data_IF_379656772709
#
_entry.id   IF_379656772709
#
_cell.length_a   1.000
_cell.length_b   1.000
_cell.length_c   1.000
_cell.angle_alpha   90.00
_cell.angle_beta   90.00
_cell.angle_gamma   90.00
#
_symmetry.space_group_name_H-M   'P 1'
#
loop_
_entity.id
_entity.type
_entity.pdbx_description
1 polymer ?
#
# COMPACT_ATOMS: atom_id res chain seq x y z
N UNK A 1 17.91 5.03 -10.70
CA UNK A 1 17.15 4.84 -9.90
C UNK A 1 17.46 6.00 -8.36
N UNK A 2 16.65 6.47 -7.87
CA UNK A 2 17.32 7.43 -6.69
C UNK A 2 16.06 6.93 -5.78
N UNK A 3 16.09 7.51 -4.33
CA UNK A 3 15.32 7.60 -3.10
C UNK A 3 15.25 8.99 -2.86
N UNK A 4 13.17 8.93 -2.51
CA UNK A 4 12.63 10.05 -2.12
C UNK A 4 11.80 9.80 -0.85
N UNK A 5 12.21 10.32 0.14
CA UNK A 5 11.08 10.44 1.13
C UNK A 5 9.61 11.13 1.30
N UNK A 6 8.94 9.89 0.86
CA UNK A 6 7.46 10.71 1.28
C UNK A 6 6.47 9.87 0.66
N UNK A 7 5.04 9.96 1.73
CA UNK A 7 4.30 8.98 2.15
C UNK A 7 3.52 8.11 1.25
N UNK A 8 3.63 8.32 -0.03
CA UNK A 8 2.55 7.69 -1.52
C UNK A 8 3.77 8.24 -2.51
N UNK A 9 2.90 7.15 -3.79
CA UNK A 9 4.20 7.73 -4.95
C UNK A 9 3.89 8.77 -5.90
N UNK A 10 2.30 9.00 -5.83
CA UNK A 10 2.09 10.46 -6.28
C UNK A 10 2.55 11.74 -5.87
N UNK A 11 2.36 12.03 -4.16
CA UNK A 11 3.19 12.86 -3.23
C UNK A 11 4.90 13.59 -4.31
N UNK A 12 5.56 12.04 -4.66
CA UNK A 12 7.00 12.40 -4.96
C UNK A 12 7.06 13.76 -6.45
N UNK A 13 5.96 13.56 -7.47
CA UNK A 13 5.81 14.39 -8.30
C UNK A 13 5.72 16.09 -7.59
N UNK A 14 5.08 16.24 -6.22
CA UNK A 14 5.01 17.57 -5.87
C UNK A 14 6.24 17.85 -4.63
N UNK A 15 6.94 16.38 -4.50
CA UNK A 15 8.39 16.87 -3.68
C UNK A 15 8.99 17.38 -4.14
N UNK A 16 9.30 16.70 -5.64
CA UNK A 16 10.21 17.10 -6.35
C UNK A 16 9.87 18.84 -7.12
N UNK A 17 9.05 18.86 -7.14
CA UNK A 17 8.58 20.60 -7.66
C UNK A 17 9.45 21.78 -5.83
N UNK A 18 8.93 20.94 -4.97
CA UNK A 18 9.29 21.32 -3.85
C UNK A 18 10.77 21.73 -3.55
N UNK A 19 11.62 20.57 -4.05
CA UNK A 19 12.58 20.55 -4.26
C UNK A 19 13.82 21.73 -5.47
N UNK A 20 13.19 22.46 -6.03
CA UNK A 20 12.98 23.17 -6.78
C UNK A 20 13.11 22.47 -8.10
N UNK A 21 13.33 21.55 -8.68
CA UNK A 21 12.74 20.40 -10.17
C UNK A 21 11.26 21.59 -11.20
N UNK A 22 11.88 21.78 -12.16
CA UNK A 22 11.00 22.13 -12.61
C UNK A 22 10.47 21.13 -13.39
N UNK A 23 8.81 21.41 -13.30
CA UNK A 23 8.22 20.42 -13.46
C UNK A 23 8.05 19.80 -14.44
N UNK A 24 8.46 20.34 -15.91
CA UNK A 24 8.26 19.79 -17.14
C UNK A 24 10.00 18.90 -17.45
N UNK A 25 10.93 19.10 -16.18
CA UNK A 25 11.76 18.09 -16.21
C UNK A 25 11.29 16.78 -15.57
N UNK A 26 10.12 17.14 -14.13
CA UNK A 26 9.94 15.86 -13.39
C UNK A 26 8.60 14.89 -14.87
N UNK A 27 7.98 15.94 -15.28
CA UNK A 27 7.15 15.08 -16.28
C UNK A 27 7.88 14.28 -17.67
N UNK A 28 8.85 14.73 -17.93
CA UNK A 28 9.53 14.32 -18.86
C UNK A 28 10.37 13.04 -18.66
N UNK A 29 11.24 13.11 -17.65
CA UNK A 29 11.86 12.26 -16.83
C UNK A 29 11.69 10.72 -16.14
N UNK A 30 10.28 11.62 -15.17
CA UNK A 30 10.05 10.04 -14.39
C UNK A 30 8.99 9.03 -15.26
N UNK A 31 9.94 8.11 -15.29
CA UNK A 31 8.70 6.97 -15.65
C UNK A 31 8.14 6.37 -14.99
N UNK A 32 8.56 6.31 -13.44
CA UNK A 32 7.53 5.69 -12.50
C UNK A 32 7.89 5.78 -11.40
N UNK A 33 7.02 5.58 -9.86
CA UNK A 33 7.61 5.74 -8.46
C UNK A 33 7.09 5.02 -7.73
N UNK A 34 7.54 4.23 -7.44
CA UNK A 34 7.43 3.01 -6.31
C UNK A 34 7.37 3.60 -4.55
N UNK A 35 6.64 3.71 -4.67
CA UNK A 35 5.65 3.86 -2.33
C UNK A 35 6.33 2.48 -1.96
N UNK A 36 6.69 2.04 -1.06
CA UNK A 36 6.75 1.02 -0.31
C UNK A 36 6.90 1.06 1.32
N UNK A 37 5.78 0.28 1.75
CA UNK A 37 6.15 -0.06 3.29
C UNK A 37 6.68 -1.28 4.14
N UNK A 38 7.33 -1.41 5.24
CA UNK A 38 7.14 -3.18 5.30
C UNK A 38 6.18 -3.07 6.46
N UNK A 39 5.33 -4.33 6.68
CA UNK A 39 4.20 -5.02 7.73
C UNK A 39 5.22 -6.84 7.94
N UNK A 40 4.98 -6.78 9.31
CA UNK A 40 5.22 -7.55 10.09
C UNK A 40 4.39 -9.36 8.90
N UNK A 41 5.57 -9.84 8.86
CA UNK A 41 4.44 -11.30 8.15
C UNK A 41 3.84 -12.26 9.26
N UNK A 42 2.77 -12.98 8.90
CA UNK A 42 2.13 -13.55 10.22
C UNK A 42 3.14 -14.69 10.40
N UNK A 43 3.09 -15.47 11.67
CA UNK A 43 3.37 -16.65 12.16
C UNK A 43 3.26 -17.89 11.48
N UNK A 44 3.82 -18.38 10.56
CA UNK A 44 3.28 -19.83 10.41
C UNK A 44 2.69 -20.81 10.77
N UNK A 45 3.85 -20.92 12.11
CA UNK A 45 3.33 -22.39 13.13
C UNK A 45 2.26 -21.87 14.01
N UNK A 46 1.52 -20.38 14.45
CA UNK A 46 0.75 -20.03 15.54
C UNK A 46 -0.29 -19.01 14.84
N UNK A 47 -0.52 -19.14 13.43
CA UNK A 47 -1.69 -18.12 12.91
C UNK A 47 -2.92 -18.88 13.42
N UNK A 48 -3.82 -18.42 13.11
CA UNK A 48 -5.17 -19.15 13.37
C UNK A 48 -5.95 -18.41 12.40
N UNK A 49 -7.02 -19.08 11.94
CA UNK A 49 -8.04 -18.58 10.52
C UNK A 49 -9.39 -17.67 11.69
N UNK A 50 -9.71 -16.42 11.18
CA UNK A 50 -10.43 -15.38 11.96
C UNK A 50 -11.22 -15.15 10.70
N UNK A 51 -12.72 -15.00 11.07
CA UNK A 51 -13.82 -14.13 10.45
C UNK A 51 -14.12 -13.13 11.20
N UNK A 52 -13.45 -11.95 10.66
CA UNK A 52 -14.40 -10.81 11.32
C UNK A 52 -15.61 -10.45 11.00
N UNK A 53 -16.46 -9.88 11.88
CA UNK A 53 -17.55 -8.98 11.51
C UNK A 53 -17.27 -8.01 10.68
N UNK A 54 -18.26 -7.44 10.36
CA UNK A 54 -18.55 -5.67 9.46
C UNK A 54 -17.91 -4.82 10.19
N UNK A 55 -18.56 -4.84 11.58
CA UNK A 55 -17.98 -3.91 12.70
C UNK A 55 -16.50 -3.89 13.12
N UNK A 56 -15.70 -4.87 12.90
CA UNK A 56 -14.67 -5.17 13.52
C UNK A 56 -13.12 -4.63 12.46
N UNK A 57 -13.56 -4.64 11.26
CA UNK A 57 -12.75 -4.00 10.34
C UNK A 57 -13.26 -2.71 9.75
N UNK A 58 -12.22 -2.06 9.13
CA UNK A 58 -12.60 -0.82 8.26
C UNK A 58 -13.93 -0.80 7.28
N UNK A 59 -14.25 0.02 6.69
CA UNK A 59 -15.16 0.26 6.33
C UNK A 59 -14.78 0.25 4.30
N UNK A 60 -12.96 0.72 4.34
CA UNK A 60 -12.47 0.29 2.88
C UNK A 60 -12.27 -0.98 2.77
N UNK A 61 -12.17 -2.31 4.18
CA UNK A 61 -11.60 -3.77 4.01
C UNK A 61 -12.73 -4.01 3.09
N UNK A 62 -11.74 -5.05 2.27
CA UNK A 62 -13.19 -5.51 1.05
C UNK A 62 -13.80 -7.08 1.70
N UNK A 63 -14.36 -6.90 2.84
CA UNK A 63 -15.27 -8.16 3.40
C UNK A 63 -15.96 -9.27 2.52
N UNK A 64 -16.52 -8.52 1.63
CA UNK A 64 -17.23 -8.86 0.07
C UNK A 64 -16.55 -10.30 -0.28
N UNK A 65 -14.82 -10.25 0.01
CA UNK A 65 -14.06 -11.10 -0.89
C UNK A 65 -13.30 -12.08 0.15
N UNK A 66 -14.21 -12.26 0.98
CA UNK A 66 -14.09 -13.48 1.96
C UNK A 66 -15.12 -14.19 2.74
N UNK A 67 -14.98 -15.53 2.67
CA UNK A 67 -15.59 -16.25 3.05
C UNK A 67 -15.41 -17.58 4.01
N UNK A 68 -16.26 -18.41 4.60
CA UNK A 68 -15.65 -19.07 5.34
C UNK A 68 -14.39 -20.59 4.93
N UNK A 69 -14.60 -20.47 3.77
CA UNK A 69 -13.53 -21.19 2.42
C UNK A 69 -12.31 -20.62 2.49
N UNK A 70 -12.31 -19.55 2.60
CA UNK A 70 -11.11 -18.49 2.37
C UNK A 70 -11.00 -17.85 3.79
N UNK A 71 -10.68 -18.15 4.67
CA UNK A 71 -10.70 -17.40 6.09
C UNK A 71 -9.47 -16.38 6.12
N UNK A 72 -9.38 -15.04 6.24
CA UNK A 72 -7.97 -14.40 6.94
C UNK A 72 -7.31 -14.91 8.39
N UNK A 73 -6.17 -14.64 8.94
CA UNK A 73 -5.52 -15.07 9.75
C UNK A 73 -5.39 -13.68 10.50
N UNK A 74 -5.55 -14.02 11.99
CA UNK A 74 -4.88 -13.49 13.13
C UNK A 74 -3.53 -13.82 13.91
N UNK A 75 -3.06 -12.77 14.55
CA UNK A 75 -1.57 -13.15 15.28
C UNK A 75 -2.03 -13.66 16.74
N UNK A 76 -1.18 -15.02 16.94
CA UNK A 76 -1.51 -15.42 18.46
C UNK A 76 -0.28 -15.25 19.57
N UNK A 77 1.12 -15.92 18.71
CA UNK A 77 1.93 -16.17 19.58
C UNK A 77 2.38 -17.20 20.34
N UNK A 78 3.70 -17.78 19.82
CA UNK A 78 4.55 -18.95 20.43
C UNK A 78 5.82 -18.62 20.48
N UNK A 79 6.50 -19.96 20.65
CA UNK A 79 7.62 -19.93 20.79
C UNK A 79 8.86 -19.65 19.90
N UNK A 80 8.28 -20.20 18.41
CA UNK A 80 8.89 -19.58 17.17
C UNK A 80 8.72 -18.47 16.83
N UNK A 81 8.01 -17.59 17.31
CA UNK A 81 7.89 -16.16 16.64
C UNK A 81 8.35 -15.14 18.33
N UNK A 82 8.73 -15.82 19.54
CA UNK A 82 8.64 -15.54 20.51
C UNK A 82 7.42 -14.66 21.36
N UNK A 83 6.36 -15.14 21.21
CA UNK A 83 5.56 -14.65 21.24
C UNK A 83 4.65 -13.61 20.71
N UNK A 84 4.91 -12.90 19.88
CA UNK A 84 4.94 -11.69 18.77
C UNK A 84 3.65 -12.16 18.02
N UNK A 85 3.66 -13.15 17.82
CA UNK A 85 2.39 -13.75 16.65
C UNK A 85 3.05 -13.50 15.18
N UNK A 86 4.03 -12.79 15.06
CA UNK A 86 4.62 -12.56 13.35
C UNK A 86 6.13 -12.79 13.14
N UNK A 87 6.33 -13.26 12.35
CA UNK A 87 8.27 -14.13 12.13
C UNK A 87 7.92 -13.31 10.45
N UNK A 88 9.42 -12.58 10.96
CA UNK A 88 9.73 -11.76 9.17
C UNK A 88 8.78 -10.58 8.90
N UNK A 89 9.33 -9.85 7.93
CA UNK A 89 8.10 -9.28 6.84
C UNK A 89 8.26 -9.17 5.94
N UNK A 90 6.75 -8.56 5.18
CA UNK A 90 7.31 -8.33 3.82
C UNK A 90 6.88 -6.84 3.33
N UNK A 91 6.96 -6.74 2.17
CA UNK A 91 6.45 -5.44 1.25
C UNK A 91 5.60 -5.25 0.72
N UNK A 92 4.89 -4.53 1.45
CA UNK A 92 3.46 -3.80 0.43
C UNK A 92 3.74 -2.65 -0.62
N UNK A 93 3.27 -2.88 -1.63
CA UNK A 93 4.21 -1.56 -2.88
C UNK A 93 2.70 -0.85 -3.54
N UNK A 94 3.33 0.02 -3.84
CA UNK A 94 2.18 0.97 -4.83
C UNK A 94 3.17 1.74 -6.15
N UNK A 95 3.04 1.29 -7.09
CA UNK A 95 3.32 1.40 -8.18
C UNK A 95 3.08 2.44 -9.22
N UNK A 96 3.31 3.62 -9.50
CA UNK A 96 2.59 4.73 -10.42
C UNK A 96 3.42 4.54 -11.41
N UNK A 97 2.95 3.91 -12.58
CA UNK A 97 3.97 4.20 -13.94
C UNK A 97 3.36 5.46 -14.64
N UNK A 98 4.07 6.44 -14.62
CA UNK A 98 4.01 7.72 -15.14
C UNK A 98 3.58 7.56 -16.84
N UNK A 99 2.38 7.46 -17.38
CA UNK A 99 1.89 7.70 -18.72
C UNK A 99 1.63 9.62 -18.96
N UNK A 100 0.80 9.75 -20.15
CA UNK A 100 0.75 11.02 -21.13
C UNK A 100 -0.52 11.61 -19.90
N UNK A 101 -1.54 11.14 -19.51
CA UNK A 101 -1.97 11.92 -18.51
C UNK A 101 -1.09 12.18 -17.03
N UNK A 102 -0.67 11.20 -16.53
CA UNK A 102 0.29 11.86 -15.12
C UNK A 102 1.09 12.56 -15.36
N UNK A 103 1.67 12.51 -16.59
CA UNK A 103 2.94 13.59 -17.41
C UNK A 103 2.08 15.04 -17.57
N UNK A 104 1.19 15.31 -18.45
CA UNK A 104 0.25 16.55 -17.93
C UNK A 104 0.02 17.43 -16.84
N UNK A 105 -0.74 16.20 -16.04
CA UNK A 105 -0.78 16.73 -14.56
C UNK A 105 0.34 16.94 -13.54
N UNK A 106 1.50 16.50 -13.98
CA UNK A 106 2.27 16.78 -13.19
C UNK A 106 3.66 18.26 -13.88
N UNK A 107 3.01 18.20 -15.14
CA UNK A 107 3.50 19.82 -15.70
C UNK A 107 2.78 21.08 -15.37
N UNK A 108 1.52 20.84 -15.27
CA UNK A 108 0.22 21.53 -14.81
C UNK A 108 0.63 22.14 -13.41
N UNK A 109 1.30 21.13 -12.32
CA UNK A 109 1.87 21.26 -11.20
C UNK A 109 0.54 21.15 -10.37
N UNK A 110 -0.31 19.92 -10.84
CA UNK A 110 -2.01 19.49 -10.19
C UNK A 110 -1.31 19.27 -9.21
N UNK A 111 -2.65 18.82 -8.11
CA UNK A 111 -2.60 18.06 -6.65
C UNK A 111 -2.44 16.50 -6.74
N UNK A 112 -1.82 16.03 -5.51
CA UNK A 112 -1.34 15.16 -5.27
C UNK A 112 -2.74 14.19 -5.74
N UNK A 113 -3.58 14.65 -4.76
CA UNK A 113 -4.84 13.71 -5.16
C UNK A 113 -5.74 13.43 -6.49
N UNK A 114 -5.00 14.54 -7.48
CA UNK A 114 -5.56 14.35 -8.97
C UNK A 114 -4.79 13.22 -10.25
N UNK A 115 -3.24 13.44 -9.11
CA UNK A 115 -2.44 12.21 -9.76
C UNK A 115 -2.79 10.83 -9.35
N UNK A 116 -2.93 10.77 -8.18
CA UNK A 116 -3.17 10.05 -7.45
C UNK A 116 -4.63 9.36 -8.19
N UNK A 117 -5.84 9.49 -8.36
CA UNK A 117 -6.42 9.21 -9.22
C UNK A 117 -6.33 8.92 -10.34
N UNK A 118 -5.89 9.42 -11.20
CA UNK A 118 -5.31 8.99 -12.88
C UNK A 118 -4.32 7.92 -12.30
N UNK A 119 -3.53 7.82 -11.44
CA UNK A 119 -2.80 6.34 -11.48
C UNK A 119 -3.66 5.34 -11.10
N UNK A 120 -4.62 5.89 -10.42
CA UNK A 120 -5.67 4.39 -9.97
C UNK A 120 -6.49 3.95 -10.79
N UNK A 121 -6.60 5.11 -12.00
CA UNK A 121 -7.52 5.00 -12.93
C UNK A 121 -6.65 4.02 -13.93
N UNK A 122 -5.90 4.13 -14.02
CA UNK A 122 -4.63 3.67 -15.22
C UNK A 122 -4.07 2.24 -14.58
N UNK A 123 -4.36 1.84 -13.74
CA UNK A 123 -4.32 0.44 -13.01
C UNK A 123 -3.61 0.48 -11.84
N UNK A 124 -2.88 1.33 -11.23
CA UNK A 124 -2.11 1.49 -9.98
C UNK A 124 -2.74 0.97 -8.84
N UNK A 125 -2.34 0.08 -8.21
CA UNK A 125 -2.86 -0.50 -6.73
C UNK A 125 -2.00 0.43 -5.58
N UNK A 126 -2.95 1.18 -4.57
CA UNK A 126 -2.72 1.33 -3.57
C UNK A 126 -1.98 0.68 -2.11
N UNK A 127 -1.07 1.10 -1.58
CA UNK A 127 -0.63 0.25 -0.67
C UNK A 127 -1.55 0.15 0.19
N UNK A 128 -2.64 0.46 0.31
CA UNK A 128 -3.40 -0.09 1.07
C UNK A 128 -4.46 -1.74 0.98
N UNK A 129 -5.05 -0.96 -0.38
CA UNK A 129 -5.30 -2.38 -1.47
C UNK A 129 -4.08 -2.88 -1.95
N UNK A 130 -2.83 -3.12 -2.02
CA UNK A 130 -2.20 -4.25 -1.91
C UNK A 130 -1.55 -4.72 -0.08
N UNK A 131 -2.18 -4.54 0.60
CA UNK A 131 -2.26 -4.70 1.99
C UNK A 131 -3.18 -4.97 2.27
N UNK A 132 -4.38 -5.15 1.63
CA UNK A 132 -5.38 -6.05 1.53
C UNK A 132 -5.40 -7.51 0.86
N UNK A 133 -4.97 -7.39 -0.35
CA UNK A 133 -4.53 -8.83 -1.11
C UNK A 133 -3.53 -9.67 -0.55
N UNK A 134 -2.71 -9.10 0.57
CA UNK A 134 -1.51 -9.78 1.61
C UNK A 134 -2.43 -10.68 2.62
N UNK A 135 -3.27 -9.55 3.33
CA UNK A 135 -4.70 -10.48 4.17
C UNK A 135 -5.20 -11.13 3.69
N UNK A 136 -5.60 -11.51 2.58
CA UNK A 136 -6.58 -12.46 2.35
C UNK A 136 -5.16 -13.54 1.99
N UNK A 137 -4.12 -13.43 1.64
CA UNK A 137 -3.14 -14.62 1.46
C UNK A 137 -3.01 -15.27 2.71
N UNK A 138 -3.50 -14.85 3.93
CA UNK A 138 -3.37 -15.00 5.37
C UNK A 138 -1.68 -14.33 5.33
N UNK A 139 -0.80 -13.56 4.57
CA UNK A 139 0.58 -13.41 4.88
C UNK A 139 1.15 -12.08 5.86
N UNK A 140 -0.12 -11.26 6.34
CA UNK A 140 0.08 -10.36 7.08
C UNK A 140 -1.56 -10.21 7.97
N UNK A 141 -1.42 -9.14 8.92
CA UNK A 141 -3.16 -9.32 9.69
C UNK A 141 -3.73 -7.91 8.86
N UNK A 142 -4.84 -7.77 9.56
CA UNK A 142 -5.12 -6.46 9.25
C UNK A 142 -4.74 -5.29 10.08
N UNK A 143 -4.77 -5.40 11.25
CA UNK A 143 -4.15 -4.24 11.96
C UNK A 143 -2.74 -3.94 11.93
N UNK A 144 -1.65 -5.05 10.93
CA UNK A 144 -0.60 -4.54 10.46
C UNK A 144 -0.80 -3.77 8.91
N UNK A 145 -1.74 -3.60 8.52
CA UNK A 145 -2.13 -2.74 7.17
C UNK A 145 -2.22 -1.51 7.33
N UNK A 146 -3.49 -1.29 8.72
CA UNK A 146 -3.86 -0.33 9.32
C UNK A 146 -2.61 0.59 10.36
N UNK A 147 -1.69 -0.31 10.83
CA UNK A 147 -0.41 0.46 11.20
C UNK A 147 0.28 0.98 10.54
N UNK A 148 0.65 0.78 9.25
CA UNK A 148 1.27 1.23 7.99
C UNK A 148 0.30 2.14 6.97
N UNK A 149 -0.89 1.78 7.31
CA UNK A 149 -1.80 2.37 5.54
C UNK A 149 -2.66 3.79 6.05
N UNK A 150 -2.79 4.52 5.42
CA UNK A 150 -3.95 5.81 5.33
C UNK A 150 -4.88 4.84 4.91
N UNK A 151 -5.70 5.44 5.42
CA UNK A 151 -7.41 5.40 4.84
C UNK A 151 -7.21 5.73 3.36
N UNK A 152 -7.88 5.08 1.88
CA UNK A 152 -7.44 5.58 0.79
C UNK A 152 -9.07 6.80 0.37
#
# INVERSE_FOLDING_TARGET
FSTLHTNDAAGAFMRLSDMGVEPFLISSTVEGIMAQRLVRTLCRHCREPYMPSEDEVPSDFPLSHYTAQAPIYRAVGCRHCRNTGYSGRLGIYELLVTNDEIRQLAAEKRGTSEIRRAAIASGMRTLRQDGWLKVSRGLTSIEEVLRVTKAD
#
